data_IF_936039397951
#
_entry.id   IF_936039397951
#
_cell.length_a   1.000
_cell.length_b   1.000
_cell.length_c   1.000
_cell.angle_alpha   90.00
_cell.angle_beta   90.00
_cell.angle_gamma   90.00
#
_symmetry.space_group_name_H-M   'P 1'
#
loop_
_entity.id
_entity.type
_entity.pdbx_description
1 polymer ?
#
# COMPACT_ATOMS: atom_id res chain seq x y z
N UNK A 1 6.45 0.21 -1.99
CA UNK A 1 7.35 0.41 -0.48
C UNK A 1 5.90 -0.09 0.78
N UNK A 2 6.25 -0.65 1.36
CA UNK A 2 5.21 -1.54 2.62
C UNK A 2 5.88 -1.04 3.93
N UNK A 3 5.15 -1.33 4.97
CA UNK A 3 5.63 -1.44 5.94
C UNK A 3 6.45 -2.97 6.92
N UNK A 4 7.38 -3.06 7.66
CA UNK A 4 7.04 -4.74 8.34
C UNK A 4 6.48 -4.76 9.01
N UNK A 5 6.27 -6.06 9.49
CA UNK A 5 5.05 -6.12 10.48
C UNK A 5 5.12 -6.28 11.64
N UNK A 6 6.53 -6.47 11.99
CA UNK A 6 7.21 -6.44 12.97
C UNK A 6 6.91 -5.06 13.87
N UNK A 7 7.21 -3.84 12.70
CA UNK A 7 7.38 -2.77 13.42
C UNK A 7 5.88 -2.17 13.67
N UNK A 8 5.12 -2.36 12.65
CA UNK A 8 3.74 -2.03 12.73
C UNK A 8 2.82 -2.77 13.60
N UNK A 9 3.25 -3.87 14.57
CA UNK A 9 1.84 -4.72 15.09
C UNK A 9 2.85 -4.34 16.85
N UNK A 10 4.04 -4.34 16.50
CA UNK A 10 4.61 -3.82 18.20
C UNK A 10 4.66 -2.60 18.35
N UNK A 11 4.89 -1.70 17.42
CA UNK A 11 5.20 0.02 17.60
C UNK A 11 4.17 0.99 16.78
N UNK A 12 2.91 -0.12 16.50
CA UNK A 12 2.31 1.10 15.55
C UNK A 12 2.92 2.02 14.20
N UNK A 13 4.21 1.55 13.96
CA UNK A 13 5.05 2.29 13.23
C UNK A 13 4.44 1.80 11.52
N UNK A 14 3.99 2.67 10.42
CA UNK A 14 3.86 2.32 8.87
C UNK A 14 3.66 3.61 8.31
N UNK A 15 4.00 2.93 6.85
CA UNK A 15 4.32 4.17 5.66
C UNK A 15 2.90 4.82 5.99
N UNK A 16 2.72 6.00 5.76
CA UNK A 16 1.99 6.65 5.43
C UNK A 16 1.14 6.31 4.04
N UNK A 17 1.60 6.30 2.62
CA UNK A 17 1.19 6.12 1.58
C UNK A 17 1.49 4.70 1.06
N UNK A 18 0.77 3.49 1.96
CA UNK A 18 1.34 2.30 1.57
C UNK A 18 0.05 1.59 1.08
N UNK A 19 0.26 0.96 -0.31
CA UNK A 19 1.83 0.36 -0.49
C UNK A 19 2.15 1.99 -1.13
N UNK A 20 3.35 2.25 -0.95
CA UNK A 20 3.68 3.10 -2.07
C UNK A 20 4.39 3.10 -3.12
N UNK A 21 3.77 3.57 -4.08
CA UNK A 21 3.98 3.35 -5.57
C UNK A 21 5.65 4.40 -6.27
N UNK A 22 6.19 3.83 -6.67
CA UNK A 22 7.38 4.32 -6.96
C UNK A 22 7.19 3.86 -9.00
N UNK A 23 7.62 5.20 -9.60
CA UNK A 23 7.15 4.87 -11.36
C UNK A 23 8.84 4.44 -11.47
N UNK A 24 8.42 3.69 -13.07
CA UNK A 24 9.46 2.95 -13.66
C UNK A 24 10.75 3.81 -14.21
N UNK A 25 10.26 5.20 -14.26
CA UNK A 25 11.11 6.22 -15.28
C UNK A 25 11.74 7.19 -13.64
N UNK A 26 11.27 7.18 -12.44
CA UNK A 26 11.91 7.92 -11.41
C UNK A 26 13.37 7.58 -11.19
N UNK A 27 14.32 8.03 -11.21
CA UNK A 27 15.54 8.14 -10.72
C UNK A 27 16.02 8.98 -9.15
N UNK A 28 15.10 9.82 -8.50
CA UNK A 28 15.41 10.31 -7.45
C UNK A 28 15.53 9.46 -6.20
N UNK A 29 16.23 9.93 -4.99
CA UNK A 29 16.49 9.02 -4.02
C UNK A 29 14.84 8.10 -3.28
N UNK A 30 15.12 7.34 -3.12
CA UNK A 30 13.68 6.80 -2.63
C UNK A 30 13.83 7.38 -0.79
N UNK A 31 12.30 8.01 -0.71
CA UNK A 31 12.03 8.56 1.01
C UNK A 31 10.81 7.20 1.16
N UNK A 32 10.93 7.51 2.13
CA UNK A 32 9.82 6.31 3.16
C UNK A 32 8.80 7.71 4.24
N UNK A 33 7.63 7.62 3.83
CA UNK A 33 6.88 8.40 4.43
C UNK A 33 6.33 7.86 5.72
N UNK A 34 7.03 7.51 6.86
CA UNK A 34 7.04 6.77 8.35
C UNK A 34 5.71 8.01 9.15
N UNK A 35 5.05 6.98 9.47
CA UNK A 35 3.65 7.83 10.47
C UNK A 35 3.77 6.74 11.70
N UNK A 36 3.96 7.60 12.92
CA UNK A 36 3.84 6.80 13.91
C UNK A 36 2.23 6.55 14.82
N UNK A 37 1.71 5.40 14.82
CA UNK A 37 0.12 5.46 15.38
C UNK A 37 0.04 4.67 16.44
N UNK A 38 1.85 4.27 16.92
CA UNK A 38 1.67 4.22 17.97
C UNK A 38 1.24 4.67 19.46
N UNK A 39 1.05 4.84 20.63
CA UNK A 39 1.12 5.63 21.75
C UNK A 39 2.38 5.71 22.60
N UNK A 40 3.39 5.40 22.36
CA UNK A 40 4.38 5.52 22.52
C UNK A 40 5.65 6.13 21.15
N UNK A 41 6.46 7.09 21.87
CA UNK A 41 7.51 7.59 20.60
C UNK A 41 8.70 6.39 20.68
N UNK A 42 8.78 6.37 18.81
CA UNK A 42 9.60 5.76 18.43
C UNK A 42 11.05 6.27 18.05
N UNK A 43 11.99 5.87 18.52
CA UNK A 43 13.15 6.55 17.73
C UNK A 43 14.25 5.83 16.61
N UNK A 44 13.88 6.49 15.71
CA UNK A 44 15.07 5.75 14.34
C UNK A 44 16.02 5.78 14.12
N UNK A 45 16.91 5.03 14.01
CA UNK A 45 18.60 5.12 14.18
C UNK A 45 18.98 5.04 12.98
N UNK A 46 20.18 5.68 12.45
CA UNK A 46 20.70 4.90 10.87
C UNK A 46 20.92 3.72 10.87
N UNK A 47 20.60 2.72 9.61
CA UNK A 47 21.21 2.15 9.55
C UNK A 47 20.23 1.08 9.68
N UNK A 48 18.90 0.91 11.04
CA UNK A 48 17.58 0.36 10.76
C UNK A 48 16.89 0.55 9.68
N UNK A 49 16.35 -1.44 9.72
CA UNK A 49 15.44 -1.87 8.51
C UNK A 49 14.10 -0.62 8.72
N UNK A 50 13.33 0.33 8.39
CA UNK A 50 11.93 0.67 8.54
C UNK A 50 11.17 0.38 7.69
N UNK A 51 11.49 -0.59 6.13
CA UNK A 51 10.57 -0.66 5.05
C UNK A 51 10.98 -1.56 4.11
N UNK A 52 10.08 -2.04 3.71
CA UNK A 52 10.40 -3.21 2.55
C UNK A 52 10.05 -2.80 1.19
N UNK A 53 10.55 -3.16 0.13
CA UNK A 53 10.25 -3.02 -1.52
C UNK A 53 9.93 -4.70 -2.04
N UNK A 54 8.45 -4.60 -2.76
CA UNK A 54 8.58 -5.70 -3.61
C UNK A 54 8.50 -5.08 -5.24
N UNK A 55 9.35 -5.65 -6.46
CA UNK A 55 9.11 -5.38 -7.36
C UNK A 55 8.59 -6.38 -8.02
N UNK A 56 7.14 -5.81 -8.49
CA UNK A 56 5.86 -6.16 -9.20
C UNK A 56 5.54 -6.18 -10.86
N UNK A 57 5.02 -6.54 -11.60
CA UNK A 57 4.94 -6.56 -12.90
C UNK A 57 3.37 -5.91 -12.53
N UNK A 58 3.44 -4.90 -13.53
CA UNK A 58 2.04 -3.78 -13.76
C UNK A 58 2.09 -3.83 -15.48
N UNK A 59 0.67 -3.80 -15.14
CA UNK A 59 0.03 -3.44 -16.75
C UNK A 59 -0.36 -1.88 -17.20
N UNK A 60 0.11 -1.22 -18.13
CA UNK A 60 -0.91 -0.43 -18.38
C UNK A 60 -1.89 -0.74 -19.15
N UNK A 61 -3.01 -0.18 -18.84
CA UNK A 61 -4.64 -0.46 -19.53
C UNK A 61 -4.50 0.74 -20.38
N UNK A 62 -5.37 0.18 -21.87
CA UNK A 62 -6.16 1.49 -22.28
C UNK A 62 -7.56 1.38 -22.10
N UNK A 63 -7.82 2.76 -21.78
CA UNK A 63 -8.89 2.52 -21.46
C UNK A 63 -9.88 3.25 -22.48
N UNK A 64 -11.34 2.58 -22.51
CA UNK A 64 -12.67 2.93 -23.82
C UNK A 64 -13.16 3.30 -23.00
N UNK A 65 -14.62 4.39 -23.85
CA UNK A 65 -15.63 4.56 -23.37
C UNK A 65 -16.64 3.68 -23.96
N UNK A 66 -17.66 3.18 -22.95
CA UNK A 66 -18.24 1.76 -23.59
C UNK A 66 -20.12 1.85 -22.50
N UNK A 67 -20.88 2.06 -23.30
CA UNK A 67 -22.27 0.92 -22.09
C UNK A 67 -21.40 -0.24 -22.08
N UNK A 68 -21.61 -0.47 -20.39
CA UNK A 68 -21.32 -1.62 -19.81
C UNK A 68 -21.99 -2.92 -20.55
N UNK A 69 -21.00 -4.06 -21.07
CA UNK A 69 -21.91 -5.31 -21.51
C UNK A 69 -21.57 -6.04 -20.37
N UNK A 70 -23.23 -6.20 -20.00
CA UNK A 70 -24.05 -7.43 -19.06
C UNK A 70 -23.12 -7.24 -17.73
N UNK A 71 -24.10 -8.47 -16.66
CA UNK A 71 -23.72 -8.47 -15.81
C UNK A 71 -22.95 -9.18 -14.34
N UNK A 72 -22.10 -9.45 -13.64
CA UNK A 72 -21.53 -10.34 -12.68
C UNK A 72 -22.34 -10.88 -11.82
N UNK A 73 -21.66 -11.78 -11.51
CA UNK A 73 -22.60 -12.80 -9.98
C UNK A 73 -22.33 -11.84 -9.02
N UNK A 74 -21.04 -11.03 -8.68
CA UNK A 74 -20.84 -9.62 -7.57
C UNK A 74 -21.14 -8.40 -8.19
N UNK A 75 -22.01 -8.03 -9.17
CA UNK A 75 -22.83 -6.94 -9.63
C UNK A 75 -22.00 -5.93 -8.96
N UNK A 76 -22.64 -4.85 -7.93
CA UNK A 76 -22.17 -3.73 -7.16
C UNK A 76 -21.90 -4.24 -5.67
N UNK A 77 -21.56 -5.03 -5.72
CA UNK A 77 -20.95 -5.95 -4.13
C UNK A 77 -19.49 -5.54 -4.07
N UNK A 78 -19.59 -4.57 -2.50
CA UNK A 78 -18.43 -4.44 -1.95
C UNK A 78 -18.21 -4.01 -0.46
N UNK A 79 -17.31 -3.45 -0.20
CA UNK A 79 -17.29 -3.35 0.80
C UNK A 79 -17.22 -4.31 2.31
N UNK A 80 -17.42 -5.45 1.86
CA UNK A 80 -17.19 -6.51 2.45
C UNK A 80 -19.21 -7.35 2.85
N UNK A 81 -19.39 -6.96 1.30
CA UNK A 81 -20.68 -7.63 0.88
C UNK A 81 -21.04 -9.20 0.63
N UNK A 82 -20.04 -9.61 0.96
CA UNK A 82 -20.22 -11.44 1.36
C UNK A 82 -20.38 -11.65 2.37
N UNK A 83 -20.40 -10.82 3.61
CA UNK A 83 -20.91 -10.88 4.69
C UNK A 83 -19.60 -12.06 5.60
N UNK A 84 -18.68 -11.45 6.18
CA UNK A 84 -18.22 -12.13 7.65
C UNK A 84 -17.80 -11.54 8.70
N UNK A 85 -18.76 -11.81 9.53
CA UNK A 85 -18.14 -10.97 11.08
C UNK A 85 -17.86 -9.77 11.06
#
# INVERSE_FOLDING_TARGET
>A
VRPRSGLAFKHGLTVLNTPGTIDSDYRGEVKVLLINLGDEDFAVTRGMRIAQIVFAAVTQAAVEERNLAGGTARGAGGFGSTGTA
#
